data_IF_668325429260
#
_entry.id   IF_668325429260
#
_cell.length_a   1.000
_cell.length_b   1.000
_cell.length_c   1.000
_cell.angle_alpha   90.00
_cell.angle_beta   90.00
_cell.angle_gamma   90.00
#
_symmetry.space_group_name_H-M   'P 1'
#
loop_
_entity.id
_entity.type
_entity.pdbx_description
1 polymer ?
#
# COMPACT_ATOMS: atom_id res chain seq x y z
N UNK A 1 -24.81 19.77 14.63
CA UNK A 1 -23.54 18.58 14.51
C UNK A 1 -23.63 18.43 13.15
N UNK A 2 -22.40 19.30 11.85
CA UNK A 2 -22.43 18.58 10.92
C UNK A 2 -21.89 17.29 10.67
N UNK A 3 -23.47 16.71 9.56
CA UNK A 3 -22.75 15.38 9.55
C UNK A 3 -21.81 15.31 8.05
N UNK A 4 -20.55 14.58 8.55
CA UNK A 4 -19.65 14.64 7.35
C UNK A 4 -20.27 13.95 6.42
N UNK A 5 -20.22 14.56 5.57
CA UNK A 5 -20.78 13.65 3.99
C UNK A 5 -19.99 12.59 4.01
N UNK A 6 -20.38 11.63 3.99
CA UNK A 6 -19.62 10.43 3.66
C UNK A 6 -18.96 10.26 2.24
N UNK A 7 -17.24 9.69 2.23
CA UNK A 7 -17.22 9.87 1.48
C UNK A 7 -17.41 8.42 0.81
N UNK A 8 -17.72 8.65 -0.53
CA UNK A 8 -17.60 7.26 -1.61
C UNK A 8 -17.35 7.65 -2.45
N UNK A 9 -16.07 6.54 -3.04
CA UNK A 9 -15.68 6.61 -4.69
C UNK A 9 -16.31 6.21 -5.45
N UNK A 10 -17.03 6.55 -6.68
CA UNK A 10 -17.89 6.54 -7.33
C UNK A 10 -17.32 7.47 -8.89
N UNK A 11 -16.21 7.31 -8.85
CA UNK A 11 -15.84 7.93 -10.59
C UNK A 11 -14.70 7.34 -10.76
N UNK A 12 -14.46 7.02 -11.73
CA UNK A 12 -12.74 6.52 -12.69
C UNK A 12 -11.75 7.50 -12.16
N UNK A 13 -11.68 8.67 -12.48
CA UNK A 13 -11.06 9.82 -12.20
C UNK A 13 -10.44 9.35 -10.50
N UNK A 14 -11.58 9.23 -9.25
CA UNK A 14 -11.03 9.30 -7.94
C UNK A 14 -10.21 7.89 -8.09
N UNK A 15 -11.00 6.71 -8.68
CA UNK A 15 -10.25 5.46 -8.17
C UNK A 15 -8.44 5.30 -8.98
N UNK A 16 -8.37 6.26 -10.38
CA UNK A 16 -7.33 6.26 -10.81
C UNK A 16 -6.65 6.75 -9.76
N UNK A 17 -6.61 7.82 -9.22
CA UNK A 17 -5.98 8.68 -8.34
C UNK A 17 -5.87 8.19 -7.17
N UNK A 18 -6.43 7.05 -6.60
CA UNK A 18 -6.04 6.90 -5.54
C UNK A 18 -5.43 5.41 -5.54
N UNK A 19 -5.66 4.67 -7.16
CA UNK A 19 -4.71 3.49 -7.34
C UNK A 19 -3.48 3.83 -7.82
N UNK A 20 -3.11 4.55 -8.46
CA UNK A 20 -2.06 5.59 -8.68
C UNK A 20 -1.08 5.97 -7.34
N UNK A 21 -1.65 6.05 -6.12
CA UNK A 21 -0.93 6.18 -4.88
C UNK A 21 -0.27 4.74 -4.27
N UNK A 22 -2.02 4.08 -4.59
CA UNK A 22 -1.40 2.41 -3.95
C UNK A 22 -0.29 2.27 -4.41
N UNK A 23 -0.33 2.04 -5.99
CA UNK A 23 0.87 1.51 -6.79
C UNK A 23 2.20 2.48 -6.70
N UNK A 24 2.33 3.47 -6.40
CA UNK A 24 3.64 4.57 -5.85
C UNK A 24 4.23 3.97 -4.64
N UNK A 25 3.08 3.70 -3.75
CA UNK A 25 3.69 3.03 -2.57
C UNK A 25 4.41 1.95 -2.36
N UNK A 26 3.69 0.53 -3.06
CA UNK A 26 4.48 -0.34 -3.78
C UNK A 26 5.38 -0.21 -4.05
N UNK A 27 5.86 0.36 -5.09
CA UNK A 27 7.24 0.96 -6.17
C UNK A 27 8.17 1.71 -5.50
N UNK A 28 7.71 2.68 -4.44
CA UNK A 28 8.97 3.47 -3.94
C UNK A 28 9.05 3.69 -2.72
N UNK A 29 7.46 2.95 -1.84
CA UNK A 29 8.08 2.83 -0.61
C UNK A 29 8.48 1.36 -0.36
N UNK A 30 7.70 0.66 -0.49
CA UNK A 30 7.67 -0.54 -0.33
C UNK A 30 9.09 -1.47 -0.64
N UNK A 31 9.07 -1.14 -1.86
CA UNK A 31 10.15 -1.47 -2.79
C UNK A 31 11.47 -0.90 -2.49
N UNK A 32 11.44 -0.08 -2.64
CA UNK A 32 12.77 0.88 -2.59
C UNK A 32 13.30 1.23 -1.34
N UNK A 33 12.17 1.44 -0.47
CA UNK A 33 12.84 1.50 1.23
C UNK A 33 13.03 0.22 1.78
N UNK A 34 12.42 -0.63 1.72
CA UNK A 34 12.71 -2.16 2.28
C UNK A 34 13.60 -2.66 1.94
N UNK A 35 13.92 -2.71 0.70
CA UNK A 35 15.67 -3.21 0.09
C UNK A 35 16.48 -2.05 0.56
N UNK A 36 16.19 -0.87 0.92
CA UNK A 36 17.87 -0.02 1.15
C UNK A 36 17.86 0.23 2.88
N UNK A 37 16.63 -0.75 3.82
CA UNK A 37 16.57 -1.02 5.20
C UNK A 37 17.21 -2.35 4.86
N UNK A 38 17.02 -3.08 4.28
CA UNK A 38 17.68 -4.40 4.23
C UNK A 38 19.27 -4.70 4.27
N UNK A 39 19.69 -3.64 3.42
CA UNK A 39 20.60 -3.65 3.11
C UNK A 39 21.51 -3.03 4.24
N UNK A 40 21.12 -2.17 4.62
CA UNK A 40 21.45 -0.88 6.25
C UNK A 40 21.18 -1.52 8.06
N UNK A 41 20.62 -2.37 7.57
CA UNK A 41 20.29 -3.38 9.58
C UNK A 41 21.51 -4.57 9.41
N UNK A 42 21.53 -4.97 10.60
CA UNK A 42 22.20 -5.86 11.19
C UNK A 42 21.27 -7.53 10.74
N UNK A 43 21.98 -8.42 10.32
CA UNK A 43 21.88 -9.68 9.86
C UNK A 43 20.46 -10.05 10.61
N UNK A 44 20.34 -10.08 11.75
CA UNK A 44 19.23 -10.83 12.80
C UNK A 44 17.78 -9.96 12.39
N UNK A 45 18.06 -9.13 11.13
CA UNK A 45 16.42 -8.35 11.12
C UNK A 45 15.65 -8.51 9.45
N UNK A 46 17.31 -8.70 8.56
CA UNK A 46 17.71 -8.94 7.14
C UNK A 46 16.13 -10.24 7.08
N UNK A 47 16.29 -10.90 7.81
CA UNK A 47 15.06 -12.23 7.24
C UNK A 47 13.39 -11.82 7.46
N UNK A 48 13.18 -10.78 8.13
CA UNK A 48 11.77 -9.81 8.00
C UNK A 48 11.91 -8.89 6.91
N UNK A 49 12.85 -7.94 7.12
CA UNK A 49 12.96 -6.76 5.58
C UNK A 49 12.48 -7.94 3.98
N UNK A 50 13.51 -8.77 4.01
CA UNK A 50 12.99 -9.20 2.93
C UNK A 50 12.32 -10.25 2.35
N UNK A 51 11.15 -10.57 3.53
CA UNK A 51 9.96 -10.92 3.32
C UNK A 51 8.92 -9.97 2.91
N UNK A 52 9.15 -8.90 3.90
CA UNK A 52 8.06 -7.66 3.87
C UNK A 52 8.53 -7.55 1.74
N UNK A 53 9.50 -7.11 1.75
CA UNK A 53 10.02 -6.60 0.24
C UNK A 53 9.76 -7.52 -0.69
N UNK A 54 9.49 -8.68 -0.28
CA UNK A 54 8.86 -10.03 -1.70
C UNK A 54 7.15 -9.98 -1.40
N UNK A 55 6.65 -9.71 -0.18
CA UNK A 55 5.67 -9.66 -0.15
C UNK A 55 4.50 -8.58 -0.78
N UNK A 56 5.32 -7.43 -0.90
CA UNK A 56 5.14 -5.99 -1.26
C UNK A 56 4.90 -5.88 -2.46
N UNK A 57 6.37 -6.75 -3.63
CA UNK A 57 5.81 -7.08 -5.18
C UNK A 57 4.90 -7.67 -5.27
N UNK A 58 4.37 -8.51 -4.60
CA UNK A 58 3.05 -9.38 -4.49
C UNK A 58 2.36 -8.99 -4.64
N UNK A 59 2.23 -8.01 -3.56
CA UNK A 59 0.79 -6.47 -3.16
C UNK A 59 0.95 -5.69 -5.00
N UNK A 60 1.97 -5.48 -5.32
CA UNK A 60 2.22 -4.91 -6.51
C UNK A 60 1.38 -5.51 -7.90
N UNK A 61 1.43 -6.94 -8.01
CA UNK A 61 1.41 -8.02 -9.04
C UNK A 61 -0.20 -7.64 -9.00
N UNK A 62 -1.00 -7.86 -7.37
CA UNK A 62 -2.13 -7.74 -7.62
C UNK A 62 -2.76 -6.37 -7.49
N UNK A 63 -2.22 -5.01 -6.90
CA UNK A 63 -2.96 -4.29 -7.84
C UNK A 63 -2.63 -4.00 -9.36
N UNK A 64 -1.81 -4.34 -10.35
CA UNK A 64 -1.56 -4.58 -11.36
C UNK A 64 -2.90 -5.18 -12.38
N UNK A 65 -3.40 -6.42 -11.54
CA UNK A 65 -4.35 -7.34 -11.69
C UNK A 65 -5.72 -6.73 -11.82
N UNK A 66 -5.68 -5.78 -10.50
CA UNK A 66 -7.00 -5.07 -9.91
C UNK A 66 -7.42 -4.10 -11.44
N UNK A 67 -6.21 -3.11 -11.34
CA UNK A 67 -5.98 -1.97 -12.07
C UNK A 67 -6.39 -2.74 -13.72
N UNK A 68 -6.25 -3.54 -14.05
CA UNK A 68 -6.43 -4.48 -15.55
C UNK A 68 -7.76 -5.03 -15.94
N UNK A 69 -8.10 -5.02 -14.60
CA UNK A 69 -10.07 -5.36 -14.91
C UNK A 69 -10.64 -4.29 -14.28
N UNK A 70 -10.28 -3.04 -14.78
CA UNK A 70 -11.40 -1.77 -14.22
C UNK A 70 -11.56 -1.20 -15.51
N UNK A 71 -12.28 -1.06 -16.35
CA UNK A 71 -12.66 -0.74 -17.31
C UNK A 71 -12.09 1.14 -17.10
N UNK A 72 -11.93 1.78 -18.54
CA UNK A 72 -11.25 3.25 -18.28
C UNK A 72 -9.76 3.29 -17.61
N UNK A 73 -9.65 2.43 -17.11
CA UNK A 73 -8.43 2.57 -16.34
C UNK A 73 -6.82 2.07 -17.57
N UNK A 74 -5.84 2.74 -17.25
CA UNK A 74 -4.99 2.43 -17.63
C UNK A 74 -3.59 2.12 -17.24
N UNK A 75 -2.96 1.07 -17.11
CA UNK A 75 -1.27 0.72 -16.82
C UNK A 75 -0.58 2.19 -16.70
N UNK A 76 -0.50 2.48 -17.96
CA UNK A 76 0.26 3.33 -18.18
C UNK A 76 0.32 4.92 -17.74
N UNK A 77 -0.53 5.35 -18.02
CA UNK A 77 -1.68 6.26 -16.89
C UNK A 77 -0.95 6.06 -15.24
N UNK A 78 -1.46 5.42 -15.03
CA UNK A 78 -1.18 4.84 -13.73
C UNK A 78 0.38 4.92 -13.30
N UNK A 79 1.12 4.67 -14.17
CA UNK A 79 2.53 4.21 -13.96
C UNK A 79 3.45 6.53 -13.81
N UNK A 80 2.76 6.80 -15.07
CA UNK A 80 2.69 8.08 -15.42
C UNK A 80 2.76 9.25 -14.20
N UNK A 81 1.13 8.72 -13.36
CA UNK A 81 0.80 9.29 -12.19
C UNK A 81 1.55 8.75 -11.06
N UNK A 82 1.96 7.89 -11.08
CA UNK A 82 2.53 7.21 -9.79
C UNK A 82 3.91 8.31 -10.06
N UNK A 83 4.58 8.52 -10.98
CA UNK A 83 6.24 8.95 -11.27
C UNK A 83 5.93 10.39 -11.00
N UNK A 84 5.00 10.99 -10.67
CA UNK A 84 4.51 12.73 -11.04
C UNK A 84 4.86 12.85 -9.62
N UNK A 85 4.88 11.83 -9.05
CA UNK A 85 5.10 12.26 -7.36
C UNK A 85 6.37 12.19 -6.89
N UNK A 86 7.14 13.23 -6.38
CA UNK A 86 8.34 12.98 -5.36
C UNK A 86 9.36 12.08 -5.29
N UNK A 87 10.42 11.96 -5.63
CA UNK A 87 11.44 11.05 -4.85
C UNK A 87 11.10 10.93 -3.63
N UNK A 88 11.12 9.54 -2.69
CA UNK A 88 11.62 9.13 -1.23
C UNK A 88 12.89 9.10 -1.43
N UNK A 89 13.30 9.73 -0.09
CA UNK A 89 14.81 9.58 0.41
C UNK A 89 13.96 8.75 1.33
N UNK A 90 14.74 7.63 1.38
CA UNK A 90 14.95 6.82 2.65
C UNK A 90 16.13 7.70 3.48
N UNK A 91 15.48 8.05 5.00
CA UNK A 91 15.98 8.36 5.52
C UNK A 91 17.17 7.93 6.39
N UNK A 92 18.27 8.20 6.21
CA UNK A 92 19.88 7.93 6.95
C UNK A 92 19.75 7.86 8.58
N UNK A 93 19.32 6.67 8.66
CA UNK A 93 19.12 6.59 10.50
C UNK A 93 20.68 5.87 10.96
N UNK A 94 20.83 5.95 12.18
CA UNK A 94 21.94 5.34 12.89
C UNK A 94 21.75 4.00 13.33
N UNK A 95 20.57 3.73 13.87
CA UNK A 95 20.00 2.75 14.95
C UNK A 95 18.84 2.11 13.33
N UNK A 96 19.26 0.96 13.42
CA UNK A 96 18.81 -0.45 13.14
C UNK A 96 16.68 -0.42 13.53
N UNK A 97 16.69 -0.16 14.90
CA UNK A 97 15.28 0.41 15.62
C UNK A 97 14.35 1.60 14.83
N UNK A 98 15.56 2.33 14.03
CA UNK A 98 14.63 3.84 13.31
C UNK A 98 14.35 3.13 12.23
N UNK A 99 15.43 2.77 11.65
CA UNK A 99 15.18 1.95 10.27
C UNK A 99 13.64 1.31 9.88
N UNK A 100 13.79 -0.11 11.17
CA UNK A 100 12.44 -0.49 11.31
C UNK A 100 11.08 0.09 11.56
N UNK A 101 11.09 1.41 12.22
CA UNK A 101 10.15 2.16 12.13
C UNK A 101 9.37 3.24 10.99
N UNK A 102 10.68 3.42 10.82
CA UNK A 102 10.35 4.23 9.41
C UNK A 102 9.45 2.96 7.90
N UNK A 103 9.84 1.80 8.32
CA UNK A 103 9.65 0.60 7.44
C UNK A 103 7.96 0.42 7.75
N UNK A 104 7.79 0.97 9.61
CA UNK A 104 6.63 0.19 10.21
C UNK A 104 5.71 1.35 9.63
N UNK A 105 6.00 2.78 9.40
CA UNK A 105 5.29 4.13 9.55
C UNK A 105 4.76 3.86 7.69
N UNK A 106 5.48 3.64 7.03
CA UNK A 106 5.40 3.37 5.38
C UNK A 106 3.96 2.35 5.29
N UNK A 107 4.05 1.07 5.84
CA UNK A 107 3.06 -0.35 6.00
C UNK A 107 1.64 0.86 6.63
N UNK A 108 1.47 1.32 7.58
CA UNK A 108 0.54 2.16 8.18
C UNK A 108 0.03 3.14 7.09
N UNK A 109 0.66 3.89 6.62
CA UNK A 109 0.18 4.33 4.91
C UNK A 109 -0.38 3.36 4.30
N UNK A 110 0.32 2.92 3.73
CA UNK A 110 -0.24 1.62 2.66
C UNK A 110 -1.73 1.26 3.35
N UNK A 111 -1.44 0.35 4.45
CA UNK A 111 -2.91 0.09 5.34
C UNK A 111 -3.74 0.81 5.34
N UNK A 112 -3.87 2.23 5.52
CA UNK A 112 -4.61 3.14 5.29
C UNK A 112 -5.49 3.44 4.50
N UNK A 113 -4.47 3.38 3.47
CA UNK A 113 -5.44 3.47 1.74
C UNK A 113 -5.60 2.20 1.48
N UNK A 114 -5.72 1.59 1.91
CA UNK A 114 -5.94 0.25 0.84
C UNK A 114 -6.91 -0.27 1.66
N UNK A 115 -7.59 0.27 3.11
CA UNK A 115 -8.31 0.48 3.71
C UNK A 115 -9.79 1.20 3.19
N UNK A 116 -9.36 2.47 3.00
CA UNK A 116 -9.76 3.43 2.06
C UNK A 116 -10.52 3.04 0.99
N UNK A 117 -9.73 2.51 0.40
CA UNK A 117 -10.17 2.20 -1.31
C UNK A 117 -11.03 1.04 -0.92
N UNK A 118 -10.69 0.28 -0.25
CA UNK A 118 -11.60 -0.96 -0.58
C UNK A 118 -13.19 -0.40 0.66
N UNK A 119 -13.11 0.14 1.71
CA UNK A 119 -14.46 0.26 2.33
C UNK A 119 -15.26 1.44 2.36
N UNK A 120 -14.47 2.44 0.92
CA UNK A 120 -15.47 3.99 0.22
C UNK A 120 -15.55 3.78 -1.18
N UNK A 121 -15.28 2.56 -1.71
CA UNK A 121 -15.58 2.34 -3.03
C UNK A 121 -17.01 1.83 -3.23
N UNK A 122 -17.68 2.17 -4.40
CA UNK A 122 -19.01 1.63 -4.04
C UNK A 122 -19.22 0.54 -4.62
N UNK A 123 -19.85 -0.74 -4.34
CA UNK A 123 -20.40 -2.01 -5.10
C UNK A 123 -20.91 -1.83 -6.42
N UNK A 124 -21.64 -0.72 -6.31
CA UNK A 124 -22.68 -0.14 -7.37
C UNK A 124 -21.54 -0.02 -8.83
N UNK A 125 -20.74 0.92 -8.40
CA UNK A 125 -19.86 1.75 -9.03
C UNK A 125 -18.69 0.74 -9.38
N UNK A 126 -17.87 -0.03 -8.88
CA UNK A 126 -17.11 -1.41 -9.15
C UNK A 126 -18.29 -2.47 -9.92
N UNK A 127 -19.37 -2.61 -9.99
CA UNK A 127 -20.02 -3.72 -10.78
C UNK A 127 -20.54 -2.83 -12.36
N UNK A 128 -20.05 -1.61 -12.33
CA UNK A 128 -20.55 -1.22 -13.72
C UNK A 128 -19.15 -1.15 -14.40
N UNK A 129 -18.05 -0.98 -13.73
CA UNK A 129 -16.79 -0.48 -14.33
C UNK A 129 -15.61 -2.19 -14.89
N UNK A 130 -16.17 -3.34 -14.04
CA UNK A 130 -15.72 -4.27 -13.58
C UNK A 130 -15.55 -4.76 -15.36
N UNK A 131 -14.73 -5.15 -15.61
CA UNK A 131 -14.40 -6.24 -16.77
C UNK A 131 -13.62 -7.52 -16.58
N UNK A 132 -13.68 -8.10 -15.34
CA UNK A 132 -13.43 -9.24 -15.07
C UNK A 132 -15.07 -10.07 -14.95
N UNK A 133 -15.06 -11.36 -14.39
CA UNK A 133 -16.28 -12.16 -14.50
C UNK A 133 -17.01 -11.75 -12.87
N UNK A 134 -15.91 -11.66 -11.95
CA UNK A 134 -16.72 -11.21 -10.78
C UNK A 134 -16.44 -9.69 -10.18
N UNK A 135 -17.40 -8.78 -10.11
CA UNK A 135 -16.98 -7.45 -9.21
C UNK A 135 -16.52 -7.80 -7.79
N UNK A 136 -16.92 -8.90 -7.00
CA UNK A 136 -16.48 -8.83 -6.37
C UNK A 136 -14.57 -9.17 -5.96
N UNK A 137 -13.72 -9.99 -7.12
CA UNK A 137 -12.60 -10.45 -6.91
C UNK A 137 -11.57 -8.88 -6.64
N UNK A 138 -12.49 -7.33 -7.06
CA UNK A 138 -11.85 -6.03 -6.38
C UNK A 138 -11.67 -5.99 -5.03
N UNK A 139 -12.61 -6.28 -4.33
CA UNK A 139 -12.77 -6.27 -2.76
C UNK A 139 -12.14 -7.43 -2.15
N UNK A 140 -12.26 -8.59 -3.00
CA UNK A 140 -11.27 -9.75 -2.43
C UNK A 140 -9.86 -9.36 -2.60
N UNK A 141 -9.67 -9.06 -3.74
CA UNK A 141 -7.77 -8.44 -3.85
C UNK A 141 -7.29 -7.50 -2.81
N UNK A 142 -8.38 -6.31 -2.67
CA UNK A 142 -7.57 -5.83 -1.62
C UNK A 142 -7.58 -5.95 0.00
N UNK A 143 -8.80 -6.87 0.37
CA UNK A 143 -9.31 -7.90 1.53
C UNK A 143 -7.44 -8.48 1.63
N UNK A 144 -7.10 -9.10 0.57
CA UNK A 144 -5.83 -9.98 0.76
C UNK A 144 -4.56 -9.27 1.40
N UNK A 145 -5.03 -7.80 0.31
CA UNK A 145 -3.68 -7.34 0.83
C UNK A 145 -3.70 -6.09 2.21
N UNK A 146 -4.85 -5.98 2.65
CA UNK A 146 -5.23 -5.47 3.98
C UNK A 146 -4.76 -6.24 4.67
N UNK A 147 -5.03 -7.45 4.69
CA UNK A 147 -4.66 -8.90 5.70
C UNK A 147 -2.98 -8.57 5.79
N UNK A 148 -2.37 -8.25 4.89
CA UNK A 148 -0.88 -8.96 4.72
C UNK A 148 -0.49 -7.99 5.36
N UNK A 149 -0.92 -6.35 5.09
CA UNK A 149 -0.39 -5.29 5.78
C UNK A 149 -0.31 -5.37 7.05
N UNK A 150 -1.56 -5.87 7.61
CA UNK A 150 -1.86 -6.02 9.12
C UNK A 150 -0.60 -6.99 10.13
N UNK A 151 -0.76 -8.04 8.97
CA UNK A 151 0.97 -8.82 9.53
C UNK A 151 1.94 -8.00 9.51
N UNK A 152 2.42 -7.49 8.63
CA UNK A 152 3.44 -6.71 8.26
C UNK A 152 3.99 -5.29 9.69
N UNK A 153 2.44 -5.32 9.71
CA UNK A 153 2.28 -3.76 11.09
C UNK A 153 2.78 -4.57 11.90
N UNK A 154 1.93 -5.69 12.22
CA UNK A 154 2.19 -6.33 13.80
C UNK A 154 4.00 -7.05 14.06
N UNK A 155 4.53 -7.17 12.94
CA UNK A 155 5.55 -8.13 12.69
C UNK A 155 6.73 -6.45 13.13
N UNK A 156 6.34 -5.60 12.11
CA UNK A 156 6.82 -4.37 12.92
C UNK A 156 6.88 -3.64 14.57
N UNK A 157 5.64 -3.43 14.11
CA UNK A 157 4.95 -3.27 15.87
C UNK A 157 5.78 -3.56 17.52
N UNK A 158 6.37 -4.55 17.45
CA UNK A 158 7.30 -4.27 18.74
C UNK A 158 8.61 -3.15 18.43
N UNK A 159 9.31 -3.15 17.00
CA UNK A 159 10.03 -2.22 17.20
C UNK A 159 9.76 -0.66 17.47
N UNK A 160 8.52 -0.52 16.78
CA UNK A 160 7.81 1.00 17.14
C UNK A 160 7.31 1.03 18.66
N UNK A 161 7.25 0.21 19.37
CA UNK A 161 7.06 0.03 20.91
C UNK A 161 8.12 0.48 21.54
N UNK A 162 9.59 -0.32 21.08
CA UNK A 162 10.84 -0.33 21.84
C UNK A 162 11.31 1.67 21.43
N UNK A 163 10.76 1.96 20.87
CA UNK A 163 10.89 3.82 20.77
C UNK A 163 10.07 4.18 21.73
N UNK A 164 9.33 3.60 22.22
CA UNK A 164 7.72 4.13 23.02
C UNK A 164 6.88 5.34 22.49
N UNK A 165 7.06 5.03 20.83
CA UNK A 165 6.08 5.73 19.58
C UNK A 165 4.95 5.21 19.87
N UNK A 166 4.54 3.45 20.32
CA UNK A 166 2.96 3.17 19.91
C UNK A 166 3.31 1.85 21.64
N UNK A 167 2.18 2.61 22.21
CA UNK A 167 1.46 1.67 23.88
C UNK A 167 0.95 0.33 23.59
#
# INVERSE_FOLDING_TARGET
MSSAKEVVIKSIDEIESLLARAYWLEEEFEGVTQWEAYTSVEDKYKELLFRLSHESEGHKESLKKLISNVEGLDMDAIKQNSQARNEIKFKKHTEDVEILYEVYENDQLALDLYQKIHSMTSHEFVEEVWNGDDPEEFFEILSDIIKEEKEHINALGQYAQKLGRVK
#
